data_IF_730044100801
#
_entry.id   IF_730044100801
#
_cell.length_a   1.000
_cell.length_b   1.000
_cell.length_c   1.000
_cell.angle_alpha   90.00
_cell.angle_beta   90.00
_cell.angle_gamma   90.00
#
_symmetry.space_group_name_H-M   'P 1'
#
loop_
_entity.id
_entity.type
_entity.pdbx_description
1 polymer ?
#
# COMPACT_ATOMS: atom_id res chain seq x y z
N UNK A 1 47.77 -44.13 -48.22
CA UNK A 1 48.48 -42.86 -47.81
C UNK A 1 48.12 -42.40 -49.72
N UNK A 2 47.05 -41.56 -49.32
CA UNK A 2 47.04 -40.27 -50.69
C UNK A 2 45.72 -39.47 -50.54
N UNK A 3 45.59 -38.53 -50.75
CA UNK A 3 44.29 -37.48 -50.32
C UNK A 3 43.66 -37.27 -51.96
N UNK A 4 42.36 -36.68 -51.75
CA UNK A 4 42.08 -35.20 -52.43
C UNK A 4 40.89 -34.65 -51.10
N UNK A 5 41.48 -33.49 -50.98
CA UNK A 5 40.78 -31.74 -51.68
C UNK A 5 39.06 -31.83 -51.92
N UNK A 6 38.46 -31.08 -51.14
CA UNK A 6 37.39 -30.19 -51.36
C UNK A 6 36.23 -30.58 -52.71
N UNK A 7 35.09 -30.65 -51.96
CA UNK A 7 34.43 -29.94 -53.01
C UNK A 7 32.97 -28.95 -51.97
N UNK A 8 32.55 -27.96 -51.90
CA UNK A 8 31.45 -27.10 -51.09
C UNK A 8 29.86 -27.17 -52.35
N UNK A 9 29.12 -28.09 -52.20
CA UNK A 9 27.69 -27.70 -52.97
C UNK A 9 27.41 -26.54 -52.71
N UNK A 10 27.73 -25.20 -53.64
CA UNK A 10 26.57 -23.85 -53.81
C UNK A 10 25.07 -24.46 -53.78
N UNK A 11 24.73 -23.03 -52.99
CA UNK A 11 23.34 -22.99 -53.17
C UNK A 11 22.38 -23.19 -54.52
N UNK A 12 21.39 -24.65 -54.25
CA UNK A 12 20.70 -24.57 -54.67
C UNK A 12 19.21 -23.91 -54.93
N UNK A 13 19.07 -22.63 -55.22
CA UNK A 13 18.18 -21.88 -55.27
C UNK A 13 16.77 -22.90 -54.89
N UNK A 14 15.94 -23.29 -53.77
CA UNK A 14 14.54 -23.78 -54.20
C UNK A 14 13.76 -22.51 -54.26
N UNK A 15 12.66 -22.48 -55.33
CA UNK A 15 11.75 -21.43 -55.84
C UNK A 15 10.91 -22.44 -55.31
N UNK A 16 10.72 -21.85 -54.15
CA UNK A 16 9.38 -22.05 -53.64
C UNK A 16 8.07 -21.48 -54.45
N UNK A 17 7.59 -22.37 -55.08
CA UNK A 17 6.64 -22.68 -55.60
C UNK A 17 5.08 -22.01 -54.93
N UNK A 18 4.48 -20.65 -55.31
CA UNK A 18 3.37 -20.06 -55.43
C UNK A 18 2.27 -21.26 -54.61
N UNK A 19 2.13 -22.36 -54.90
CA UNK A 19 1.34 -23.28 -54.11
C UNK A 19 1.98 -23.91 -53.04
N UNK A 20 3.10 -23.63 -52.64
CA UNK A 20 3.89 -24.51 -51.49
C UNK A 20 3.20 -22.73 -50.15
N UNK A 21 3.06 -21.96 -50.68
CA UNK A 21 2.72 -20.86 -49.70
C UNK A 21 0.72 -20.75 -49.54
N UNK A 22 0.41 -21.61 -50.02
CA UNK A 22 -1.26 -21.54 -49.78
C UNK A 22 -1.70 -22.60 -48.95
N UNK A 23 0.04 -24.03 -49.03
CA UNK A 23 -0.67 -24.88 -48.02
C UNK A 23 -0.49 -24.18 -46.51
N UNK A 24 0.48 -23.52 -46.14
CA UNK A 24 0.88 -22.84 -44.95
C UNK A 24 -0.53 -21.81 -44.70
N UNK A 25 -0.85 -21.28 -45.56
CA UNK A 25 -1.86 -20.07 -45.03
C UNK A 25 -3.45 -21.07 -44.69
N UNK A 26 -3.72 -22.11 -44.90
CA UNK A 26 -4.75 -23.13 -44.69
C UNK A 26 -4.91 -23.83 -43.34
N UNK A 27 -3.93 -23.90 -42.83
CA UNK A 27 -3.54 -24.31 -41.70
C UNK A 27 -3.49 -23.18 -40.71
N UNK A 28 -4.73 -22.66 -39.78
CA UNK A 28 -4.67 -22.43 -38.56
C UNK A 28 -3.33 -22.67 -37.66
N UNK A 29 -2.94 -21.80 -36.91
CA UNK A 29 -1.65 -22.10 -36.01
C UNK A 29 -2.32 -23.80 -35.47
N UNK A 30 -1.23 -24.52 -34.79
CA UNK A 30 -1.60 -25.73 -34.35
C UNK A 30 -1.82 -25.85 -32.69
N UNK A 31 -3.16 -26.21 -32.44
CA UNK A 31 -3.60 -26.05 -30.95
C UNK A 31 -2.36 -26.14 -30.52
N UNK A 32 -2.09 -25.40 -29.35
CA UNK A 32 -1.15 -25.64 -28.42
C UNK A 32 -0.68 -26.73 -27.97
N UNK A 33 -0.04 -28.14 -28.26
CA UNK A 33 -0.22 -29.14 -27.35
C UNK A 33 0.08 -28.67 -25.72
N UNK A 34 -1.13 -29.69 -24.85
CA UNK A 34 -0.96 -29.11 -23.05
C UNK A 34 0.49 -29.08 -22.60
N UNK A 35 1.41 -29.78 -23.07
CA UNK A 35 2.53 -29.05 -22.23
C UNK A 35 3.06 -27.34 -22.90
N UNK A 36 2.78 -27.22 -23.71
CA UNK A 36 3.17 -25.78 -24.67
C UNK A 36 2.34 -24.72 -23.79
N UNK A 37 0.51 -25.46 -23.64
CA UNK A 37 0.12 -24.76 -22.72
C UNK A 37 0.07 -24.32 -21.74
N UNK A 38 1.07 -25.37 -20.64
CA UNK A 38 1.64 -25.91 -19.50
C UNK A 38 3.00 -25.11 -19.45
N UNK A 39 3.58 -24.76 -20.17
CA UNK A 39 4.92 -23.67 -20.71
C UNK A 39 4.71 -22.56 -20.84
N UNK A 40 3.34 -21.82 -21.46
CA UNK A 40 2.96 -20.50 -21.66
C UNK A 40 2.06 -20.24 -20.70
N UNK A 41 1.54 -21.35 -19.63
CA UNK A 41 0.86 -20.58 -18.32
C UNK A 41 1.84 -20.68 -17.27
N UNK A 42 2.99 -20.97 -17.51
CA UNK A 42 4.49 -21.39 -16.49
C UNK A 42 4.89 -20.11 -16.92
N UNK A 43 5.13 -19.41 -17.99
CA UNK A 43 5.88 -18.79 -18.67
C UNK A 43 5.34 -16.94 -18.66
N UNK A 44 3.90 -16.76 -18.12
CA UNK A 44 3.60 -15.38 -17.67
C UNK A 44 4.17 -15.55 -16.59
N UNK A 45 5.26 -16.06 -15.98
CA UNK A 45 5.87 -15.00 -15.20
C UNK A 45 7.10 -14.47 -15.15
N UNK A 46 6.64 -13.21 -15.50
CA UNK A 46 7.46 -11.67 -15.44
C UNK A 46 8.84 -12.13 -14.54
N UNK A 47 9.92 -11.94 -15.37
CA UNK A 47 11.31 -12.20 -14.81
C UNK A 47 10.90 -11.76 -12.84
N UNK A 48 11.25 -12.80 -12.27
CA UNK A 48 10.49 -12.74 -11.23
C UNK A 48 11.03 -12.22 -9.73
N UNK A 49 10.23 -10.86 -9.55
CA UNK A 49 10.57 -10.46 -8.36
C UNK A 49 10.24 -11.45 -7.21
N UNK A 50 10.84 -11.33 -6.25
CA UNK A 50 11.02 -12.35 -5.11
C UNK A 50 9.58 -11.49 -4.49
N UNK A 51 8.75 -12.24 -3.93
CA UNK A 51 7.42 -11.88 -3.62
C UNK A 51 7.37 -10.35 -2.43
N UNK A 52 8.65 -10.38 -1.88
CA UNK A 52 8.90 -9.47 -0.68
C UNK A 52 8.92 -8.07 -1.43
N UNK A 53 9.81 -8.49 -2.82
CA UNK A 53 10.57 -7.22 -3.54
C UNK A 53 9.19 -6.47 -3.76
N UNK A 54 8.20 -7.41 -4.14
CA UNK A 54 7.34 -6.69 -4.87
C UNK A 54 6.14 -6.12 -4.38
N UNK A 55 6.15 -6.40 -3.15
CA UNK A 55 5.32 -5.58 -2.32
C UNK A 55 6.44 -4.42 -1.64
N UNK A 56 7.19 -4.69 -1.40
CA UNK A 56 7.80 -3.21 -1.10
C UNK A 56 7.44 -2.26 -2.17
N UNK A 57 7.63 -2.75 -2.99
CA UNK A 57 7.08 -1.50 -4.52
C UNK A 57 6.03 -1.77 -4.75
N UNK A 58 5.25 -2.07 -3.78
CA UNK A 58 3.83 -1.84 -3.64
C UNK A 58 3.61 -0.44 -3.17
N UNK A 59 4.52 -0.49 -1.61
CA UNK A 59 4.12 0.68 -0.65
C UNK A 59 4.04 1.88 -1.77
N UNK A 60 4.80 2.32 -2.66
CA UNK A 60 5.22 3.77 -2.91
C UNK A 60 4.45 3.72 -4.11
N UNK A 61 3.95 2.54 -4.84
CA UNK A 61 2.55 2.49 -6.02
C UNK A 61 1.46 2.29 -4.89
N UNK A 62 1.18 2.21 -4.01
CA UNK A 62 0.06 2.90 -3.43
C UNK A 62 -0.52 4.09 -3.72
N UNK A 63 0.53 5.08 -3.78
CA UNK A 63 0.21 6.59 -3.99
C UNK A 63 -0.07 6.85 -5.55
N UNK A 64 0.50 6.23 -6.59
CA UNK A 64 0.40 6.01 -7.95
C UNK A 64 -0.52 5.50 -8.54
N UNK A 65 -0.50 4.12 -8.30
CA UNK A 65 -1.56 3.04 -8.98
C UNK A 65 -2.24 2.78 -7.82
N UNK A 66 -3.00 3.04 -6.66
CA UNK A 66 -3.86 2.38 -5.75
C UNK A 66 -4.67 1.11 -6.32
N UNK A 67 -5.28 1.40 -6.97
CA UNK A 67 -6.42 -0.08 -7.65
C UNK A 67 -5.58 -0.89 -7.71
N UNK A 68 -4.40 -0.79 -8.44
CA UNK A 68 -3.43 -2.40 -8.72
C UNK A 68 -2.75 -2.81 -7.18
N UNK A 69 -2.67 -1.90 -6.45
CA UNK A 69 -2.14 -2.50 -5.15
C UNK A 69 -3.68 -2.78 -4.17
N UNK A 70 -4.56 -2.29 -4.28
CA UNK A 70 -5.89 -3.06 -3.37
C UNK A 70 -6.06 -4.69 -4.58
N UNK A 71 -5.91 -4.82 -5.76
CA UNK A 71 -6.46 -5.81 -6.14
C UNK A 71 -5.39 -6.72 -6.01
N UNK A 72 -4.04 -6.81 -5.96
CA UNK A 72 -3.39 -7.84 -5.43
C UNK A 72 -3.03 -8.28 -4.04
N UNK A 73 -3.89 -7.74 -2.82
CA UNK A 73 -4.61 -7.89 -1.08
C UNK A 73 -5.49 -8.80 -1.35
N UNK A 74 -6.58 -9.08 -2.88
CA UNK A 74 -6.99 -10.16 -2.52
C UNK A 74 -6.66 -11.56 -2.98
N UNK A 75 -5.30 -12.04 -3.43
CA UNK A 75 -4.16 -13.00 -2.96
C UNK A 75 -4.07 -13.29 -1.57
N UNK A 76 -4.48 -14.43 -1.31
CA UNK A 76 -4.48 -15.98 0.08
C UNK A 76 -3.38 -16.61 -0.06
N UNK A 77 -2.29 -16.64 -1.22
CA UNK A 77 -1.21 -17.27 -1.36
C UNK A 77 -0.46 -17.26 -0.12
N UNK A 78 -0.44 -18.23 0.91
CA UNK A 78 0.74 -18.10 2.14
C UNK A 78 1.79 -17.34 2.08
N UNK A 79 2.47 -17.69 1.16
CA UNK A 79 3.60 -17.01 0.73
C UNK A 79 3.57 -15.21 0.47
N UNK A 80 2.36 -15.00 -0.32
CA UNK A 80 2.03 -13.60 -0.48
C UNK A 80 1.68 -12.29 0.75
N UNK A 81 0.61 -13.15 1.40
CA UNK A 81 0.51 -13.07 2.18
C UNK A 81 1.66 -12.77 3.74
N UNK A 82 2.73 -13.82 3.68
CA UNK A 82 4.11 -13.32 4.29
C UNK A 82 4.98 -12.36 3.68
N UNK A 83 5.22 -12.31 2.63
CA UNK A 83 5.53 -11.20 2.19
C UNK A 83 5.44 -9.62 2.45
N UNK A 84 3.68 -9.23 2.59
CA UNK A 84 3.38 -8.24 2.51
C UNK A 84 3.78 -7.51 4.42
N UNK A 85 4.07 -8.63 5.16
CA UNK A 85 3.62 -8.39 6.16
C UNK A 85 5.20 -7.12 6.75
N UNK A 86 5.95 -7.33 6.32
CA UNK A 86 7.41 -6.09 6.65
C UNK A 86 6.16 -4.75 6.00
N UNK A 87 6.33 -4.38 4.76
CA UNK A 87 5.44 -3.31 4.80
C UNK A 87 4.22 -3.02 5.17
N UNK A 88 3.46 -3.43 5.41
CA UNK A 88 2.58 -3.53 6.76
C UNK A 88 2.77 -2.88 8.26
N UNK A 89 3.73 -3.61 8.39
CA UNK A 89 4.49 -3.05 9.83
C UNK A 89 5.16 -1.75 9.86
N UNK A 90 5.69 -1.48 8.69
CA UNK A 90 6.43 -0.02 8.11
C UNK A 90 4.96 1.14 8.32
N UNK A 91 4.21 0.61 7.18
CA UNK A 91 2.88 1.68 7.07
C UNK A 91 2.24 2.20 8.10
N UNK A 92 1.75 0.78 8.84
CA UNK A 92 1.10 1.20 10.38
C UNK A 92 2.16 1.83 11.72
N UNK A 93 3.34 1.56 11.52
CA UNK A 93 4.07 2.36 12.44
C UNK A 93 4.70 3.98 12.32
N UNK A 94 5.16 4.06 11.03
CA UNK A 94 4.86 5.44 10.64
C UNK A 94 3.64 6.23 10.63
N UNK A 95 2.42 5.91 10.64
CA UNK A 95 1.40 6.46 10.59
C UNK A 95 1.39 6.76 11.88
N UNK A 96 1.16 5.82 12.91
CA UNK A 96 0.90 5.92 13.96
C UNK A 96 2.04 6.97 14.66
N UNK A 97 3.66 7.32 14.19
CA UNK A 97 4.28 8.58 15.01
C UNK A 97 3.60 9.67 14.29
N UNK A 98 3.41 9.82 12.92
CA UNK A 98 2.68 10.74 12.57
C UNK A 98 1.37 11.46 13.37
N UNK A 99 0.54 10.48 13.84
CA UNK A 99 -0.93 10.32 14.70
C UNK A 99 -0.02 11.08 15.75
N UNK A 100 0.59 10.13 16.65
CA UNK A 100 1.59 10.64 17.81
C UNK A 100 2.05 12.09 17.52
N UNK A 101 2.87 12.49 17.28
CA UNK A 101 3.12 13.71 16.77
C UNK A 101 2.82 15.02 16.17
N UNK A 102 1.43 14.74 15.87
CA UNK A 102 0.22 15.38 15.70
C UNK A 102 -0.15 15.76 16.96
N UNK A 103 -0.30 15.12 17.76
CA UNK A 103 -0.62 15.21 19.04
C UNK A 103 -0.91 16.95 19.46
N UNK A 104 -1.81 17.42 20.59
CA UNK A 104 -1.62 18.37 21.29
C UNK A 104 -0.68 18.24 22.59
N UNK A 105 -0.50 16.75 22.71
CA UNK A 105 0.51 16.20 23.63
C UNK A 105 2.51 16.28 23.36
N UNK A 106 2.49 16.20 22.17
CA UNK A 106 3.73 16.08 21.31
C UNK A 106 3.83 17.64 21.65
N UNK A 107 3.30 18.46 21.20
CA UNK A 107 3.33 20.12 20.93
C UNK A 107 4.12 20.90 22.42
N UNK A 108 4.24 20.16 23.25
CA UNK A 108 4.48 20.53 24.98
C UNK A 108 5.50 19.82 25.49
N UNK A 109 6.08 19.22 24.84
CA UNK A 109 7.29 17.76 25.75
C UNK A 109 8.09 18.16 25.93
N UNK A 110 8.88 19.63 24.89
CA UNK A 110 9.77 19.80 25.77
C UNK A 110 9.82 20.82 26.51
N UNK A 111 8.44 21.71 26.92
CA UNK A 111 8.68 22.35 28.42
C UNK A 111 8.57 21.80 29.85
N UNK A 112 8.79 20.25 29.31
CA UNK A 112 9.07 19.45 30.53
C UNK A 112 10.45 19.14 31.00
N UNK A 113 10.99 19.77 31.79
CA UNK A 113 12.56 19.76 31.73
C UNK A 113 13.17 17.97 32.03
N UNK A 114 12.29 17.21 32.30
CA UNK A 114 12.54 15.82 32.37
C UNK A 114 12.61 15.16 30.42
N UNK A 115 12.05 15.87 30.19
CA UNK A 115 11.99 15.69 28.08
C UNK A 115 13.15 16.49 27.77
N UNK A 116 13.87 15.48 27.13
CA UNK A 116 14.94 16.28 25.69
C UNK A 116 14.74 15.12 24.48
N UNK A 117 15.02 16.06 23.05
CA UNK A 117 14.66 15.70 22.14
C UNK A 117 15.05 14.02 21.88
N UNK A 118 15.94 13.59 22.85
CA UNK A 118 16.24 11.77 22.29
C UNK A 118 15.04 11.75 23.23
N UNK A 119 14.30 11.86 24.18
CA UNK A 119 13.26 11.01 25.00
C UNK A 119 12.20 11.33 24.16
N UNK A 120 12.05 12.45 23.69
CA UNK A 120 10.96 12.53 22.44
C UNK A 120 10.88 11.85 21.25
N UNK A 121 12.06 11.59 20.80
CA UNK A 121 12.37 10.49 19.54
C UNK A 121 12.09 9.41 20.04
N UNK A 122 12.43 8.16 21.59
CA UNK A 122 11.76 7.73 21.74
C UNK A 122 10.58 7.29 21.99
N UNK A 123 9.96 8.40 22.94
CA UNK A 123 8.64 8.23 22.67
C UNK A 123 7.52 8.39 22.01
N UNK A 124 7.71 9.09 20.76
CA UNK A 124 7.11 9.19 19.77
C UNK A 124 7.70 8.26 18.69
N UNK A 125 8.72 7.25 18.89
CA UNK A 125 8.73 5.78 18.11
C UNK A 125 7.73 4.91 18.73
N UNK A 126 8.06 4.88 20.22
CA UNK A 126 7.13 3.87 20.87
C UNK A 126 5.77 3.84 21.45
N UNK A 127 5.12 5.05 21.76
CA UNK A 127 3.93 5.63 21.57
C UNK A 127 3.25 5.54 19.92
N UNK A 128 4.29 5.97 18.96
CA UNK A 128 3.75 5.85 17.46
C UNK A 128 3.40 4.49 17.49
N UNK A 129 4.47 3.77 17.32
CA UNK A 129 4.21 1.77 16.86
C UNK A 129 3.11 1.62 17.75
N UNK A 130 2.45 1.80 18.99
CA UNK A 130 1.08 1.42 19.64
C UNK A 130 0.27 2.19 19.02
N UNK A 131 0.20 3.11 19.07
CA UNK A 131 -0.90 4.14 18.62
C UNK A 131 -1.51 3.19 16.76
N UNK A 132 -0.20 3.36 16.23
CA UNK A 132 0.07 2.84 14.77
C UNK A 132 -1.17 1.17 14.70
N UNK A 133 -0.16 0.45 15.78
CA UNK A 133 -0.50 -0.68 16.24
C UNK A 133 -2.20 -0.83 16.59
N UNK A 134 -2.61 -0.43 17.67
CA UNK A 134 -4.07 -0.07 17.94
C UNK A 134 -4.98 0.65 16.73
N UNK A 135 -4.23 1.69 16.16
CA UNK A 135 -5.31 1.82 14.95
C UNK A 135 -5.67 0.93 13.98
N UNK A 136 -4.67 -0.08 13.33
CA UNK A 136 -4.41 -1.21 12.10
C UNK A 136 -5.37 -2.12 12.78
N UNK A 137 -5.75 -2.08 14.17
CA UNK A 137 -6.76 -3.65 14.61
C UNK A 137 -8.32 -3.06 14.65
N UNK A 138 -8.33 -1.47 14.88
CA UNK A 138 -9.47 -0.94 15.58
C UNK A 138 -10.41 -0.27 14.23
N UNK A 139 -9.57 0.55 13.51
CA UNK A 139 -10.12 0.72 12.41
C UNK A 139 -10.09 -0.52 11.43
N UNK A 140 -9.55 -1.36 11.08
CA UNK A 140 -9.74 -2.86 10.36
C UNK A 140 -10.83 -3.26 11.24
N UNK A 141 -11.21 -3.60 12.51
CA UNK A 141 -12.55 -4.01 13.06
C UNK A 141 -13.56 -3.08 12.56
N UNK A 142 -13.58 -1.61 12.68
CA UNK A 142 -14.40 -0.70 11.78
C UNK A 142 -15.21 -1.03 10.17
N UNK A 143 -13.94 -1.12 9.73
CA UNK A 143 -14.08 -1.09 7.87
C UNK A 143 -14.65 -2.84 7.85
N UNK A 144 -14.16 -3.97 8.61
CA UNK A 144 -14.83 -5.10 9.04
C UNK A 144 -16.04 -5.28 8.84
N UNK A 145 -16.35 -4.84 10.11
CA UNK A 145 -17.77 -4.44 10.53
C UNK A 145 -19.15 -4.26 9.64
N UNK A 146 -18.11 -3.10 9.46
CA UNK A 146 -19.37 -2.23 8.18
C UNK A 146 -19.42 -2.98 6.52
N UNK A 147 -18.03 -4.02 6.12
CA UNK A 147 -18.08 -4.75 5.18
C UNK A 147 -19.16 -5.88 5.45
N UNK A 148 -19.16 -6.71 6.70
CA UNK A 148 -20.13 -7.40 7.05
C UNK A 148 -21.84 -7.34 7.45
N UNK A 149 -21.86 -5.60 7.49
CA UNK A 149 -23.24 -5.25 7.42
C UNK A 149 -23.76 -5.15 6.12
N UNK A 150 -22.65 -4.89 4.87
CA UNK A 150 -23.18 -5.31 3.83
C UNK A 150 -23.20 -6.55 3.15
N UNK A 151 -22.80 -7.56 3.65
CA UNK A 151 -22.96 -8.71 3.41
C UNK A 151 -20.91 -9.18 2.85
N UNK A 152 -20.14 -8.42 3.37
CA UNK A 152 -18.86 -9.29 3.06
C UNK A 152 -18.86 -10.46 3.28
N UNK A 153 -18.32 -11.08 2.28
CA UNK A 153 -17.52 -12.60 2.77
C UNK A 153 -16.13 -12.75 2.93
N UNK A 154 -15.69 -11.03 3.02
CA UNK A 154 -14.05 -10.96 3.22
C UNK A 154 -13.47 -11.46 4.77
N UNK A 155 -12.58 -11.50 5.24
CA UNK A 155 -11.60 -11.45 6.40
C UNK A 155 -11.23 -10.67 7.03
N UNK A 156 -11.28 -10.55 8.31
CA UNK A 156 -11.13 -9.76 8.88
C UNK A 156 -9.48 -9.47 8.95
N UNK A 157 -8.18 -10.29 8.78
CA UNK A 157 -6.99 -9.94 7.85
C UNK A 157 -6.52 -8.68 6.64
N UNK A 158 -7.70 -9.59 5.97
CA UNK A 158 -7.54 -8.30 4.39
C UNK A 158 -8.21 -7.08 4.35
N UNK A 159 -9.19 -7.00 5.68
CA UNK A 159 -9.80 -5.67 6.27
C UNK A 159 -9.01 -4.60 6.84
N UNK A 160 -7.77 -4.90 7.72
CA UNK A 160 -6.77 -4.90 8.13
C UNK A 160 -6.05 -4.21 7.10
N UNK A 161 -5.18 -5.27 6.39
CA UNK A 161 -4.31 -4.62 5.24
C UNK A 161 -4.71 -3.69 4.23
N UNK A 162 -5.92 -3.53 4.16
CA UNK A 162 -6.57 -2.13 3.09
C UNK A 162 -6.47 -0.87 4.33
N UNK A 163 -6.56 -1.13 4.93
CA UNK A 163 -6.59 0.03 6.23
C UNK A 163 -4.76 0.35 6.32
N UNK A 164 -3.51 -0.56 6.12
CA UNK A 164 -2.27 -0.17 6.66
C UNK A 164 -2.29 -0.14 5.05
N UNK A 165 -2.23 -0.11 4.35
CA UNK A 165 -2.04 0.47 3.08
C UNK A 165 -2.58 1.75 2.88
N UNK A 166 -3.73 1.98 2.66
CA UNK A 166 -4.74 3.42 3.01
C UNK A 166 -4.01 4.30 3.80
N UNK A 167 -3.42 4.03 4.85
CA UNK A 167 -2.82 4.67 5.75
C UNK A 167 -0.76 5.07 5.26
N UNK A 168 -0.92 5.05 3.97
CA UNK A 168 0.27 5.15 3.19
C UNK A 168 0.72 6.72 3.13
N UNK A 169 -0.18 7.93 3.13
CA UNK A 169 -0.05 9.19 2.71
C UNK A 169 -0.02 9.84 4.03
N UNK A 170 -0.27 9.06 5.30
CA UNK A 170 -0.46 9.92 6.75
C UNK A 170 1.34 9.26 6.94
N UNK A 171 1.60 7.63 6.85
CA UNK A 171 3.25 7.09 6.78
C UNK A 171 3.59 8.42 6.01
N UNK A 172 3.37 9.02 4.71
CA UNK A 172 4.49 9.71 4.26
C UNK A 172 4.78 11.01 4.82
N UNK A 173 3.39 11.69 5.21
CA UNK A 173 3.08 12.80 5.76
C UNK A 173 4.15 13.56 7.11
N UNK A 174 4.87 12.12 7.71
CA UNK A 174 6.21 12.22 8.66
C UNK A 174 6.79 12.58 8.08
N UNK A 175 6.83 11.75 7.00
CA UNK A 175 8.55 11.79 6.57
C UNK A 175 8.94 13.59 5.52
N UNK A 176 7.71 13.83 5.52
CA UNK A 176 8.00 15.30 4.66
C UNK A 176 7.92 16.43 5.89
N UNK A 177 6.68 16.44 6.89
CA UNK A 177 6.50 17.33 8.12
C UNK A 177 7.05 17.43 8.65
N UNK A 178 7.90 16.75 9.51
CA UNK A 178 8.95 16.70 10.62
C UNK A 178 10.32 17.34 10.73
N UNK A 179 10.48 16.60 8.79
CA UNK A 179 12.19 17.76 8.64
C UNK A 179 11.58 18.97 8.16
N UNK A 180 10.57 19.32 7.17
CA UNK A 180 9.86 20.41 6.81
C UNK A 180 9.66 21.08 8.47
N UNK A 181 9.41 20.91 9.35
CA UNK A 181 8.88 21.65 10.87
C UNK A 181 10.31 21.58 11.38
N UNK A 182 10.96 21.14 11.69
CA UNK A 182 12.35 21.23 12.18
C UNK A 182 13.20 22.22 11.28
N UNK A 183 13.14 22.27 9.95
CA UNK A 183 14.04 23.20 9.19
C UNK A 183 13.58 24.61 9.08
N UNK A 184 11.94 24.54 9.79
CA UNK A 184 11.12 26.04 9.68
C UNK A 184 11.13 26.96 11.10
N UNK A 185 11.39 25.83 12.43
CA UNK A 185 11.17 26.51 13.39
C UNK A 185 11.89 25.63 14.19
N UNK A 186 12.62 24.77 14.08
CA UNK A 186 13.83 23.97 15.31
C UNK A 186 12.95 22.91 15.74
N UNK A 187 13.34 23.16 17.25
CA UNK A 187 12.92 22.81 18.50
C UNK A 187 12.09 23.25 19.22
N UNK A 188 11.25 24.63 18.60
CA UNK A 188 10.13 25.14 18.85
C UNK A 188 8.18 24.45 18.45
N UNK A 189 8.21 23.75 17.79
CA UNK A 189 7.62 22.59 17.52
C UNK A 189 7.37 22.03 18.41
N UNK A 190 7.68 21.63 19.58
CA UNK A 190 7.84 20.85 20.48
C UNK A 190 7.58 21.58 22.05
N UNK A 191 7.12 22.90 22.16
CA UNK A 191 7.17 23.96 23.11
C UNK A 191 6.07 24.59 22.78
N UNK A 192 5.04 24.75 23.92
CA UNK A 192 4.42 25.42 24.01
C UNK A 192 4.88 27.22 24.22
N UNK A 193 3.88 27.95 23.16
CA UNK A 193 4.69 29.16 22.63
C UNK A 193 5.12 29.51 21.42
N UNK A 194 5.48 28.47 20.71
CA UNK A 194 6.55 27.85 20.10
C UNK A 194 6.49 28.83 18.65
N UNK A 195 7.49 29.82 18.37
CA UNK A 195 7.44 30.17 16.51
C UNK A 195 6.26 29.77 16.22
N UNK A 196 6.12 28.59 15.90
CA UNK A 196 5.19 27.78 14.79
C UNK A 196 3.67 28.13 14.94
N UNK A 197 3.25 28.77 16.43
CA UNK A 197 2.11 29.45 16.93
C UNK A 197 1.76 30.21 15.57
N UNK A 198 0.40 29.97 15.54
CA UNK A 198 -0.39 30.71 14.66
C UNK A 198 -0.39 30.52 12.98
N UNK A 199 -0.15 30.92 12.34
CA UNK A 199 -0.22 30.66 10.60
C UNK A 199 0.58 29.53 10.23
N UNK A 200 1.89 29.77 11.12
CA UNK A 200 2.41 27.94 10.64
C UNK A 200 1.71 27.10 10.72
N UNK A 201 1.41 27.03 12.48
CA UNK A 201 0.59 25.46 12.67
C UNK A 201 -0.68 25.85 11.51
N UNK A 202 -1.13 26.39 11.68
CA UNK A 202 -2.45 26.48 10.68
C UNK A 202 -2.38 25.91 9.06
N UNK A 203 -0.97 26.40 8.86
CA UNK A 203 -1.04 25.40 7.60
C UNK A 203 -0.46 24.68 7.32
N UNK A 204 0.43 23.88 8.33
CA UNK A 204 0.99 22.75 8.75
C UNK A 204 -0.32 21.63 8.91
N UNK A 205 -0.80 22.05 9.98
CA UNK A 205 -2.32 21.53 10.19
C UNK A 205 -3.23 21.23 9.21
N UNK A 206 -3.17 22.12 7.90
CA UNK A 206 -4.17 21.79 6.79
C UNK A 206 -3.16 20.93 5.87
N UNK A 207 -1.70 20.80 6.05
CA UNK A 207 -1.13 19.95 5.49
C UNK A 207 -1.59 18.56 5.71
N UNK A 208 -1.30 18.48 7.08
CA UNK A 208 -1.72 17.26 7.66
C UNK A 208 -3.10 16.88 7.84
N UNK A 209 -3.85 17.53 7.50
CA UNK A 209 -5.42 16.78 7.26
C UNK A 209 -5.71 16.56 5.50
N UNK A 210 -4.82 17.43 5.10
CA UNK A 210 -4.63 16.70 3.37
C UNK A 210 -4.25 15.58 3.38
N UNK A 211 -3.44 14.75 3.49
CA UNK A 211 -2.77 13.47 4.12
C UNK A 211 -3.89 12.53 4.54
N UNK A 212 -4.34 13.05 5.54
CA UNK A 212 -5.74 12.21 6.37
C UNK A 212 -6.25 12.10 5.09
N UNK A 213 -7.20 13.27 4.94
CA UNK A 213 -8.33 12.86 3.58
C UNK A 213 -7.72 11.92 2.39
N UNK A 214 -7.09 12.30 1.98
CA UNK A 214 -5.96 11.11 0.93
C UNK A 214 -6.08 9.95 1.27
N UNK A 215 -5.73 9.72 2.81
CA UNK A 215 -5.91 8.25 3.16
C UNK A 215 -7.02 7.72 3.26
N UNK A 216 -8.29 8.75 3.51
CA UNK A 216 -9.39 8.25 3.58
C UNK A 216 -9.95 7.87 2.03
N UNK A 217 -9.83 8.89 0.94
CA UNK A 217 -9.78 8.19 -0.22
C UNK A 217 -9.54 7.05 -0.93
N UNK A 218 -8.00 6.90 -0.25
CA UNK A 218 -7.34 5.78 -0.47
C UNK A 218 -8.26 4.25 0.22
N UNK A 219 -8.31 3.74 1.31
CA UNK A 219 -9.37 3.57 2.07
C UNK A 219 -10.80 3.16 1.43
N UNK A 220 -11.58 4.17 1.11
CA UNK A 220 -12.41 3.83 0.29
C UNK A 220 -11.80 3.26 -1.28
N UNK A 221 -11.34 3.32 -1.97
CA UNK A 221 -10.82 2.66 -3.17
C UNK A 221 -10.57 0.96 -3.01
N UNK A 222 -9.89 1.08 -1.78
CA UNK A 222 -9.68 -0.24 -1.16
C UNK A 222 -10.21 -0.97 -0.91
N UNK A 223 -11.39 -0.27 -0.43
CA UNK A 223 -12.89 -1.30 -0.08
C UNK A 223 -13.46 -1.58 -1.40
N UNK A 224 -13.60 -0.52 -2.48
CA UNK A 224 -14.35 -0.68 -3.53
C UNK A 224 -13.50 -1.56 -4.77
N UNK A 225 -12.23 -1.56 -4.72
CA UNK A 225 -11.39 -2.54 -5.39
C UNK A 225 -11.67 -4.01 -5.10
N UNK A 226 -11.31 -4.44 -3.73
CA UNK A 226 -11.12 -5.80 -2.84
C UNK A 226 -12.42 -6.07 -3.16
N UNK A 227 -13.21 -5.84 -2.47
CA UNK A 227 -14.72 -6.36 -2.93
C UNK A 227 -15.40 -6.08 -3.93
N UNK A 228 -15.19 -5.50 -4.93
CA UNK A 228 -15.84 -5.31 -6.53
C UNK A 228 -17.24 -4.78 -6.04
N UNK A 229 -17.50 -3.54 -5.37
CA UNK A 229 -18.43 -3.18 -5.32
C UNK A 229 -18.66 -1.84 -5.91
N UNK A 230 -19.69 -1.16 -5.60
CA UNK A 230 -20.18 0.16 -5.95
C UNK A 230 -19.93 0.93 -5.24
N UNK A 231 -19.59 2.36 -5.61
CA UNK A 231 -19.35 3.62 -5.21
C UNK A 231 -19.92 3.64 -3.45
N UNK A 232 -21.67 3.60 -3.56
CA UNK A 232 -22.36 4.37 -3.16
C UNK A 232 -22.12 2.43 -1.62
N UNK A 233 -22.27 1.76 -1.96
CA UNK A 233 -21.90 0.26 -1.29
C UNK A 233 -20.40 0.76 -0.24
N UNK A 234 -19.26 0.79 -1.13
CA UNK A 234 -18.53 1.27 -0.42
C UNK A 234 -17.91 2.39 0.75
N UNK A 235 -18.90 3.55 0.50
CA UNK A 235 -18.97 4.78 1.26
C UNK A 235 -20.10 4.12 2.25
N UNK A 236 -20.86 3.71 1.93
CA UNK A 236 -21.38 2.94 3.13
C UNK A 236 -20.99 2.26 4.30
N UNK A 237 -19.57 1.26 3.97
CA UNK A 237 -18.88 0.89 4.72
C UNK A 237 -18.14 2.18 5.84
N UNK A 238 -17.67 2.75 4.88
CA UNK A 238 -17.02 3.72 5.62
C UNK A 238 -17.89 4.55 6.66
N UNK A 239 -19.02 4.88 5.92
CA UNK A 239 -20.11 5.11 6.86
C UNK A 239 -20.52 4.82 8.02
N UNK A 240 -20.30 3.41 8.31
CA UNK A 240 -20.49 2.74 9.51
C UNK A 240 -19.84 2.43 9.88
N UNK A 241 -18.27 2.82 9.58
CA UNK A 241 -17.08 2.53 10.08
C UNK A 241 -17.02 3.68 11.14
N UNK A 242 -17.41 4.91 10.58
CA UNK A 242 -17.06 6.35 11.09
C UNK A 242 -17.98 5.77 12.37
N UNK A 243 -19.27 5.35 12.03
CA UNK A 243 -20.67 5.87 13.48
C UNK A 243 -20.19 4.73 14.46
N UNK A 244 -19.74 3.47 14.08
CA UNK A 244 -18.74 2.80 15.47
C UNK A 244 -17.85 3.35 15.93
N UNK A 245 -16.83 4.10 15.33
CA UNK A 245 -15.76 5.02 15.75
C UNK A 245 -16.25 5.79 16.69
N UNK A 246 -16.97 6.74 16.58
CA UNK A 246 -17.67 7.82 17.22
C UNK A 246 -18.58 7.36 18.59
N UNK A 247 -19.19 5.97 18.20
CA UNK A 247 -19.68 5.21 19.59
C UNK A 247 -18.71 4.97 20.57
N UNK A 248 -18.03 4.34 19.83
CA UNK A 248 -17.08 3.93 20.96
C UNK A 248 -16.20 5.33 21.74
N UNK A 249 -15.87 6.63 21.08
CA UNK A 249 -15.32 7.57 21.63
C UNK A 249 -16.59 7.91 22.62
N UNK A 250 -17.27 8.19 21.99
CA UNK A 250 -18.73 8.61 22.61
C UNK A 250 -18.95 7.84 24.04
N UNK A 251 -18.50 6.28 24.39
CA UNK A 251 -18.95 5.52 25.39
C UNK A 251 -17.75 6.22 25.92
N UNK A 252 -16.60 5.78 26.08
CA UNK A 252 -15.60 5.87 26.63
C UNK A 252 -15.42 7.47 27.29
N UNK A 253 -15.83 8.79 26.75
CA UNK A 253 -16.32 9.91 27.29
C UNK A 253 -17.52 9.94 28.02
N UNK A 254 -17.94 9.09 28.42
CA UNK A 254 -19.21 9.01 29.40
C UNK A 254 -18.57 8.36 30.80
N UNK A 255 -17.15 7.87 30.72
CA UNK A 255 -16.74 6.96 32.00
C UNK A 255 -16.18 7.45 32.55
#
# INVERSE_FOLDING_TARGET
MRSPSFDVPQDGQRTFSATSRLYCAAQGPPSPDEATLLVVASRTTHPDLSPDRAWWLRVPATLLSPRSVFFALRDEDPDDVAARSEPILLMIWLAGIATVLASSTAGKLLDDPDYDPLLLAVWAFVAGGIYGAVGYFVIGFAVFFGGRVFGSLGDFRRERQIVAFAAAPVALSVLLLLPLRLALFGGDTFHAGGSDEGTGETVLLALQLLFVAWSLVLLLIGIRVVHGWSWLRSAGVLGVGVALLGAIVALFALV
#
